data_IF_763231232633
#
_entry.id   IF_763231232633
#
_cell.length_a   1.000
_cell.length_b   1.000
_cell.length_c   1.000
_cell.angle_alpha   90.00
_cell.angle_beta   90.00
_cell.angle_gamma   90.00
#
_symmetry.space_group_name_H-M   'P 1'
#
loop_
_entity.id
_entity.type
_entity.pdbx_description
1 polymer ?
#
# COMPACT_ATOMS: atom_id res chain seq x y z
N UNK A 1 0.20 52.97 -38.78
CA UNK A 1 -1.86 52.89 -38.89
C UNK A 1 -1.70 51.37 -38.91
N UNK A 2 -2.63 50.64 -38.10
CA UNK A 2 -2.71 49.44 -37.55
C UNK A 2 -3.57 48.96 -38.73
N UNK A 3 -2.96 48.08 -39.46
CA UNK A 3 -4.09 47.41 -39.99
C UNK A 3 -4.86 46.42 -39.10
N UNK A 4 -6.11 46.88 -39.03
CA UNK A 4 -7.27 45.76 -38.56
C UNK A 4 -6.84 44.42 -39.33
N UNK A 5 -7.00 42.96 -38.20
CA UNK A 5 -6.89 41.76 -38.60
C UNK A 5 -8.47 41.37 -38.42
N UNK A 6 -9.11 41.73 -39.04
CA UNK A 6 -10.76 41.23 -39.00
C UNK A 6 -10.99 39.47 -39.35
N UNK A 7 -10.98 39.24 -37.88
CA UNK A 7 -11.90 37.62 -38.01
C UNK A 7 -13.51 37.39 -38.09
N UNK A 8 -13.66 36.92 -39.34
CA UNK A 8 -14.91 36.58 -39.92
C UNK A 8 -15.78 35.03 -39.17
N UNK A 9 -16.27 35.15 -38.32
CA UNK A 9 -16.89 33.59 -37.80
C UNK A 9 -18.37 33.95 -38.33
N UNK A 10 -18.56 32.87 -39.20
CA UNK A 10 -19.96 33.01 -39.62
C UNK A 10 -20.76 31.54 -39.13
N UNK A 11 -21.48 32.22 -37.69
CA UNK A 11 -22.64 31.18 -37.69
C UNK A 11 -23.14 29.67 -38.04
N UNK A 12 -23.35 28.51 -37.98
CA UNK A 12 -24.37 28.01 -39.07
C UNK A 12 -25.72 28.73 -38.49
N UNK A 13 -26.20 28.86 -39.57
CA UNK A 13 -28.02 29.45 -39.55
C UNK A 13 -28.85 28.17 -39.35
N UNK A 14 -28.40 27.32 -39.39
CA UNK A 14 -29.41 25.51 -39.52
C UNK A 14 -28.20 25.18 -37.99
N UNK A 15 -28.94 24.92 -37.06
CA UNK A 15 -28.47 24.14 -35.76
C UNK A 15 -28.10 22.89 -36.06
N UNK A 16 -28.54 22.38 -36.72
CA UNK A 16 -27.98 20.90 -36.88
C UNK A 16 -26.73 20.45 -37.84
N UNK A 17 -26.61 21.82 -38.61
CA UNK A 17 -25.28 21.84 -39.00
C UNK A 17 -24.17 22.26 -37.73
N UNK A 18 -24.19 23.28 -37.12
CA UNK A 18 -24.03 23.33 -36.09
C UNK A 18 -23.21 22.37 -34.94
N UNK A 19 -24.58 21.85 -34.70
CA UNK A 19 -24.30 20.23 -34.11
C UNK A 19 -23.25 19.29 -34.60
N UNK A 20 -23.30 19.11 -36.42
CA UNK A 20 -22.39 18.54 -36.19
C UNK A 20 -20.72 19.00 -36.81
N UNK A 21 -20.60 20.03 -36.64
CA UNK A 21 -19.25 20.62 -36.77
C UNK A 21 -18.73 20.96 -34.93
N UNK A 22 -19.52 20.10 -34.35
CA UNK A 22 -19.16 20.46 -32.89
C UNK A 22 -17.67 19.38 -32.94
N UNK A 23 -16.44 20.14 -32.27
CA UNK A 23 -15.18 19.49 -31.99
C UNK A 23 -15.00 19.51 -30.96
N UNK A 24 -15.26 18.38 -30.25
CA UNK A 24 -14.34 18.35 -28.63
C UNK A 24 -12.74 18.85 -28.91
N UNK A 25 -12.31 19.69 -28.34
CA UNK A 25 -11.16 20.63 -28.56
C UNK A 25 -10.13 20.33 -26.89
N UNK A 26 -9.06 19.23 -26.60
CA UNK A 26 -8.44 18.96 -25.29
C UNK A 26 -7.51 20.62 -25.20
N UNK A 27 -6.88 20.24 -23.47
CA UNK A 27 -6.28 20.99 -23.41
C UNK A 27 -6.44 22.70 -23.62
N UNK A 28 -7.72 23.15 -23.03
CA UNK A 28 -8.06 24.57 -23.25
C UNK A 28 -7.71 25.61 -24.65
N UNK A 29 -6.46 26.16 -24.28
CA UNK A 29 -6.46 27.46 -24.89
C UNK A 29 -5.03 26.50 -25.73
N UNK A 30 -4.68 25.71 -25.81
CA UNK A 30 -3.81 25.02 -26.58
C UNK A 30 -4.64 23.90 -27.64
N UNK A 31 -5.72 24.10 -27.56
CA UNK A 31 -6.87 23.51 -28.78
C UNK A 31 -6.18 22.07 -29.36
N UNK A 32 -5.97 20.78 -28.48
CA UNK A 32 -5.26 19.75 -28.90
C UNK A 32 -7.26 19.34 -29.88
N UNK A 33 -6.20 18.76 -31.08
CA UNK A 33 -7.64 17.73 -31.51
C UNK A 33 -7.40 16.19 -31.24
N UNK A 34 -8.34 15.86 -31.02
CA UNK A 34 -8.54 14.20 -30.40
C UNK A 34 -7.95 13.31 -31.03
N UNK A 35 -7.50 13.61 -32.25
CA UNK A 35 -6.78 12.76 -32.77
C UNK A 35 -5.02 12.64 -32.86
N UNK A 36 -5.08 13.86 -32.07
CA UNK A 36 -3.48 14.35 -31.75
C UNK A 36 -3.40 13.84 -30.13
N UNK A 37 -4.40 13.14 -29.87
CA UNK A 37 -4.49 13.10 -27.73
C UNK A 37 -3.48 11.56 -27.54
N UNK A 38 -3.82 11.59 -26.62
CA UNK A 38 -2.75 10.63 -26.09
C UNK A 38 -4.36 9.66 -26.14
N UNK A 39 -3.69 8.32 -25.30
CA UNK A 39 -5.09 6.82 -25.31
C UNK A 39 -5.38 6.99 -24.31
N UNK A 40 -4.94 7.04 -23.18
CA UNK A 40 -5.30 7.58 -21.48
C UNK A 40 -6.03 8.88 -21.88
N UNK A 41 -5.67 9.82 -22.42
CA UNK A 41 -6.74 11.00 -22.66
C UNK A 41 -8.43 10.77 -23.01
N UNK A 42 -8.03 10.21 -24.10
CA UNK A 42 -9.17 9.73 -24.65
C UNK A 42 -10.23 8.68 -24.25
N UNK A 43 -9.35 7.63 -23.24
CA UNK A 43 -9.85 6.62 -22.47
C UNK A 43 -10.97 7.21 -21.06
N UNK A 44 -10.30 8.64 -21.01
CA UNK A 44 -10.84 9.08 -19.81
C UNK A 44 -12.27 10.31 -20.36
N UNK A 45 -11.81 10.48 -20.99
CA UNK A 45 -12.92 11.41 -22.19
C UNK A 45 -14.42 10.49 -22.35
N UNK A 46 -14.09 9.28 -22.70
CA UNK A 46 -15.23 8.46 -23.46
C UNK A 46 -16.00 8.04 -22.26
N UNK A 47 -15.08 7.72 -21.26
CA UNK A 47 -16.05 7.05 -20.35
C UNK A 47 -16.60 8.64 -19.05
N UNK A 48 -16.16 9.74 -19.28
CA UNK A 48 -16.70 10.57 -18.99
C UNK A 48 -18.46 11.06 -19.44
N UNK A 49 -17.94 11.03 -21.00
CA UNK A 49 -19.20 11.12 -22.02
C UNK A 49 -20.33 9.56 -21.88
N UNK A 50 -19.86 9.03 -21.93
CA UNK A 50 -20.57 7.67 -21.42
C UNK A 50 -21.04 7.60 -19.78
N UNK A 51 -20.40 7.72 -19.13
CA UNK A 51 -21.34 8.46 -17.82
C UNK A 51 -22.56 9.76 -17.83
N UNK A 52 -22.22 10.63 -18.54
CA UNK A 52 -22.90 11.69 -19.01
C UNK A 52 -24.13 11.31 -19.64
N UNK A 53 -23.86 10.22 -20.32
CA UNK A 53 -25.51 9.70 -21.75
C UNK A 53 -25.83 9.07 -20.84
N UNK A 54 -25.11 8.23 -19.26
CA UNK A 54 -25.73 7.42 -18.81
C UNK A 54 -27.18 7.87 -17.57
N UNK A 55 -26.00 9.09 -17.14
CA UNK A 55 -26.79 10.09 -16.13
C UNK A 55 -28.42 10.74 -17.14
N UNK A 56 -28.05 11.40 -17.87
CA UNK A 56 -29.13 12.05 -18.66
C UNK A 56 -29.97 10.88 -18.89
N UNK A 57 -29.91 9.33 -19.39
CA UNK A 57 -31.10 8.53 -19.71
C UNK A 57 -31.89 8.15 -18.64
N UNK A 58 -30.94 8.13 -17.25
CA UNK A 58 -31.22 7.34 -16.06
C UNK A 58 -32.47 8.88 -15.41
N UNK A 59 -31.81 10.38 -15.81
CA UNK A 59 -32.58 11.72 -15.39
C UNK A 59 -34.24 11.81 -15.94
N UNK A 60 -33.87 11.38 -17.29
CA UNK A 60 -35.02 11.56 -18.40
C UNK A 60 -35.79 10.18 -18.12
N UNK A 61 -35.67 9.49 -17.22
CA UNK A 61 -36.54 8.17 -17.46
C UNK A 61 -36.62 7.26 -18.74
N UNK A 62 -35.49 7.29 -19.61
CA UNK A 62 -35.40 5.91 -21.10
C UNK A 62 -34.68 5.45 -20.40
N UNK A 63 -33.88 5.05 -19.04
CA UNK A 63 -33.62 3.83 -18.60
C UNK A 63 -33.90 3.51 -17.05
N UNK A 64 -34.36 2.67 -16.37
CA UNK A 64 -34.32 2.79 -15.24
C UNK A 64 -32.97 2.43 -14.35
N UNK A 65 -32.28 1.54 -14.94
CA UNK A 65 -30.86 1.22 -14.34
C UNK A 65 -29.74 1.49 -14.84
N UNK A 66 -28.58 1.43 -14.36
CA UNK A 66 -27.48 1.49 -15.19
C UNK A 66 -26.13 0.39 -14.83
N UNK A 67 -25.73 -0.86 -15.60
CA UNK A 67 -25.16 -2.13 -14.70
C UNK A 67 -23.67 -1.34 -16.28
N UNK A 68 -22.21 -0.72 -15.68
CA UNK A 68 -21.34 -0.28 -15.87
C UNK A 68 -20.34 -1.57 -15.91
N UNK A 69 -19.58 -2.11 -16.97
CA UNK A 69 -18.12 -2.99 -16.65
C UNK A 69 -17.44 -2.50 -17.11
N UNK A 70 -16.25 -2.30 -16.74
CA UNK A 70 -15.08 -1.93 -17.35
C UNK A 70 -13.92 -2.78 -16.76
N UNK A 71 -12.92 -2.97 -18.02
CA UNK A 71 -11.73 -3.48 -17.80
C UNK A 71 -10.88 -3.18 -17.85
N UNK A 72 -9.51 -2.77 -17.05
CA UNK A 72 -8.54 -2.12 -16.90
C UNK A 72 -8.28 -1.16 -17.06
N UNK A 73 -9.31 0.06 -17.27
CA UNK A 73 -9.38 1.63 -17.34
C UNK A 73 -7.99 1.56 -17.03
N UNK A 74 -6.97 1.40 -16.45
CA UNK A 74 -5.72 1.92 -15.80
C UNK A 74 -4.67 2.32 -17.13
N UNK A 75 -5.24 1.30 -18.33
CA UNK A 75 -4.30 1.25 -19.53
C UNK A 75 -3.96 2.77 -20.17
N UNK A 76 -2.68 2.70 -20.43
CA UNK A 76 -2.02 3.81 -20.80
C UNK A 76 -2.31 5.52 -19.89
N UNK A 77 -3.03 5.73 -18.70
CA UNK A 77 -3.10 6.32 -17.68
C UNK A 77 -1.95 6.10 -16.76
N UNK A 78 -1.14 7.61 -16.36
CA UNK A 78 -0.89 8.33 -15.49
C UNK A 78 -1.24 7.99 -13.85
N UNK A 79 -0.78 7.66 -12.89
CA UNK A 79 -1.26 7.43 -11.66
C UNK A 79 -2.29 8.57 -10.94
N UNK A 80 -1.77 9.75 -11.05
CA UNK A 80 -2.52 10.78 -10.75
C UNK A 80 -4.20 11.07 -11.84
N UNK A 81 -4.21 10.55 -12.88
CA UNK A 81 -5.52 10.31 -13.86
C UNK A 81 -6.31 9.15 -13.61
N UNK A 82 -5.77 8.21 -13.02
CA UNK A 82 -6.18 6.66 -12.54
C UNK A 82 -7.00 6.99 -11.22
N UNK A 83 -6.39 7.70 -10.45
CA UNK A 83 -7.14 8.08 -8.99
C UNK A 83 -8.34 8.96 -9.71
N UNK A 84 -8.07 10.60 -10.20
CA UNK A 84 -9.19 11.61 -10.21
C UNK A 84 -10.51 10.82 -10.96
N UNK A 85 -10.51 10.05 -12.18
CA UNK A 85 -11.18 9.31 -12.77
C UNK A 85 -12.08 8.17 -11.97
N UNK A 86 -11.70 7.48 -11.04
CA UNK A 86 -12.18 6.52 -10.21
C UNK A 86 -12.96 6.62 -9.04
N UNK A 87 -12.28 8.05 -8.43
CA UNK A 87 -12.82 9.19 -7.00
C UNK A 87 -14.28 9.52 -7.84
N UNK A 88 -14.17 9.82 -9.20
CA UNK A 88 -15.37 10.97 -10.02
C UNK A 88 -16.38 9.22 -10.32
N UNK A 89 -16.28 7.84 -10.85
CA UNK A 89 -17.29 7.22 -11.13
C UNK A 89 -17.46 6.68 -10.01
N UNK A 90 -16.98 6.67 -8.58
CA UNK A 90 -17.30 6.38 -7.29
C UNK A 90 -18.35 7.15 -6.50
N UNK A 91 -18.46 8.51 -7.02
CA UNK A 91 -19.13 9.55 -6.76
C UNK A 91 -20.61 10.18 -7.33
N UNK A 92 -21.10 9.16 -8.44
CA UNK A 92 -22.07 8.74 -9.08
C UNK A 92 -22.97 8.27 -7.82
N UNK A 93 -23.96 9.83 -7.76
CA UNK A 93 -24.89 9.64 -6.20
C UNK A 93 -25.88 9.04 -6.33
N UNK A 94 -26.50 8.11 -8.18
CA UNK A 94 -27.63 7.71 -8.23
C UNK A 94 -27.13 6.23 -7.97
N UNK A 95 -28.34 5.64 -7.19
CA UNK A 95 -28.52 4.03 -6.58
C UNK A 95 -29.15 3.74 -7.91
N UNK A 96 -29.53 4.43 -9.06
CA UNK A 96 -29.61 3.39 -10.15
C UNK A 96 -28.71 3.17 -11.28
N UNK A 97 -27.27 3.08 -10.49
CA UNK A 97 -26.12 2.52 -11.34
C UNK A 97 -25.36 1.49 -10.19
N UNK A 98 -24.68 0.49 -11.04
CA UNK A 98 -23.82 -0.01 -10.52
C UNK A 98 -22.17 0.03 -11.44
N UNK A 99 -21.29 -0.24 -10.91
CA UNK A 99 -19.99 -0.08 -11.67
C UNK A 99 -19.40 -1.12 -11.50
N UNK A 100 -18.77 -2.27 -12.06
CA UNK A 100 -17.97 -3.26 -11.89
C UNK A 100 -16.54 -2.84 -12.80
N UNK A 101 -15.20 -3.16 -11.88
CA UNK A 101 -14.59 -2.58 -12.45
C UNK A 101 -13.12 -3.80 -12.32
N UNK A 102 -12.73 -4.24 -13.28
CA UNK A 102 -11.31 -4.98 -13.03
C UNK A 102 -9.87 -3.93 -12.92
N UNK A 103 -9.43 -4.15 -12.29
CA UNK A 103 -8.06 -3.70 -12.13
C UNK A 103 -6.73 -4.24 -11.83
N UNK A 104 -5.69 -3.99 -11.97
CA UNK A 104 -4.30 -4.54 -11.54
C UNK A 104 -3.84 -2.92 -11.11
N UNK A 105 -4.27 -2.13 -11.00
CA UNK A 105 -3.91 -0.83 -10.28
C UNK A 105 -3.97 -0.74 -8.48
N UNK A 106 -2.50 -0.48 -7.93
CA UNK A 106 -2.76 -0.28 -6.87
C UNK A 106 -3.56 0.86 -6.37
N UNK A 107 -3.23 2.10 -7.83
CA UNK A 107 -3.60 3.55 -7.55
C UNK A 107 -5.13 3.88 -7.04
N UNK A 108 -5.81 2.64 -8.55
CA UNK A 108 -7.72 2.55 -8.32
C UNK A 108 -7.63 1.85 -7.03
N UNK A 109 -7.28 1.04 -6.26
CA UNK A 109 -7.47 0.33 -4.49
C UNK A 109 -7.57 1.17 -3.98
N UNK A 110 -6.23 2.17 -4.09
CA UNK A 110 -5.91 3.41 -3.40
C UNK A 110 -7.26 4.50 -2.71
N UNK A 111 -8.12 4.50 -3.74
CA UNK A 111 -8.96 5.77 -4.11
C UNK A 111 -10.48 4.95 -3.63
N UNK A 112 -10.54 3.44 -3.70
CA UNK A 112 -11.64 2.26 -3.59
C UNK A 112 -12.03 2.31 -1.87
N UNK A 113 -13.48 2.44 -1.97
CA UNK A 113 -13.58 1.87 -0.61
C UNK A 113 -12.98 0.48 -0.38
N UNK A 114 -12.68 0.45 0.69
CA UNK A 114 -11.84 -1.23 0.83
C UNK A 114 -13.02 -2.40 1.11
N UNK A 115 -14.24 -1.31 1.65
CA UNK A 115 -15.66 -2.64 1.60
C UNK A 115 -15.97 -3.23 0.33
N UNK A 116 -15.17 -2.39 -0.71
CA UNK A 116 -16.29 -2.94 -2.17
C UNK A 116 -15.24 -3.69 -2.85
N UNK A 117 -14.08 -4.01 -2.15
CA UNK A 117 -12.61 -4.83 -2.99
C UNK A 117 -13.05 -6.54 -3.22
N UNK A 118 -12.82 -7.01 -4.26
CA UNK A 118 -13.47 -8.29 -4.57
C UNK A 118 -12.04 -8.73 -4.76
N UNK A 119 -11.14 -9.54 -4.12
CA UNK A 119 -9.77 -10.49 -4.95
C UNK A 119 -10.22 -11.52 -5.50
N UNK A 120 -9.51 -11.77 -6.75
CA UNK A 120 -10.14 -13.16 -7.60
C UNK A 120 -8.57 -13.34 -8.13
N UNK A 121 -8.39 -15.28 -8.28
CA UNK A 121 -7.46 -16.05 -7.99
C UNK A 121 -8.10 -16.80 -8.84
N UNK A 122 -7.20 -17.63 -9.59
CA UNK A 122 -7.30 -18.36 -10.62
C UNK A 122 -6.79 -19.62 -9.45
N UNK A 123 -7.69 -20.66 -9.10
CA UNK A 123 -7.19 -21.98 -8.75
C UNK A 123 -7.32 -23.09 -9.71
N UNK A 124 -6.89 -24.62 -9.67
CA UNK A 124 -6.65 -25.60 -10.27
C UNK A 124 -8.26 -26.09 -10.54
N UNK A 125 -9.32 -25.74 -9.67
CA UNK A 125 -10.01 -26.37 -9.87
C UNK A 125 -11.49 -25.12 -10.64
N UNK A 126 -10.83 -23.56 -10.78
CA UNK A 126 -11.83 -22.75 -11.00
C UNK A 126 -11.30 -21.41 -10.48
N UNK A 127 -12.19 -20.43 -10.34
CA UNK A 127 -11.69 -19.47 -9.52
C UNK A 127 -12.25 -19.43 -8.61
N UNK A 128 -10.95 -18.69 -6.71
CA UNK A 128 -11.99 -18.25 -5.28
C UNK A 128 -11.57 -17.01 -5.66
N UNK A 129 -13.03 -16.45 -5.17
CA UNK A 129 -13.28 -14.94 -4.96
C UNK A 129 -13.86 -15.05 -3.80
N UNK A 130 -12.52 -13.58 -3.03
CA UNK A 130 -12.87 -13.18 -1.80
C UNK A 130 -13.52 -11.43 -1.60
N UNK A 131 -14.16 -11.27 -0.84
CA UNK A 131 -14.87 -10.16 -0.22
C UNK A 131 -14.37 -9.77 0.57
N UNK A 132 -13.89 -8.76 0.39
CA UNK A 132 -12.96 -7.74 1.66
C UNK A 132 -14.41 -7.53 2.67
N UNK A 133 -15.72 -7.44 2.25
CA UNK A 133 -16.67 -6.67 2.79
C UNK A 133 -17.03 -7.93 4.48
N UNK A 134 -16.81 -9.14 3.76
CA UNK A 134 -16.87 -10.05 4.51
C UNK A 134 -15.75 -10.54 6.08
N UNK A 135 -15.04 -9.25 6.21
CA UNK A 135 -14.22 -8.59 7.12
C UNK A 135 -15.01 -8.17 8.60
N UNK A 136 -14.82 -8.77 9.73
CA UNK A 136 -15.92 -8.68 10.83
C UNK A 136 -14.51 -6.77 11.15
N UNK A 137 -15.41 -6.27 10.40
CA UNK A 137 -14.54 -4.60 10.94
C UNK A 137 -16.04 -3.81 11.18
N UNK A 138 -15.76 -2.59 12.13
CA UNK A 138 -16.47 -1.54 12.44
C UNK A 138 -16.31 -0.33 11.35
N UNK A 139 -17.49 0.33 11.28
CA UNK A 139 -17.46 1.29 10.65
C UNK A 139 -15.88 2.16 10.48
N UNK A 140 -15.56 2.53 11.86
CA UNK A 140 -14.48 3.44 12.35
C UNK A 140 -13.52 2.59 11.99
N UNK A 141 -12.98 1.05 12.07
CA UNK A 141 -11.94 0.43 11.39
C UNK A 141 -11.51 0.82 9.79
N UNK A 142 -13.11 0.37 9.16
CA UNK A 142 -13.16 0.31 7.74
C UNK A 142 -12.80 1.51 7.07
N UNK A 143 -13.36 2.94 7.83
CA UNK A 143 -12.99 4.17 7.41
C UNK A 143 -10.68 4.88 7.33
N UNK A 144 -11.02 4.27 8.62
CA UNK A 144 -9.41 4.38 9.16
C UNK A 144 -8.45 3.26 8.11
N UNK A 145 -9.08 2.21 8.07
CA UNK A 145 -7.98 1.05 6.59
C UNK A 145 -8.18 2.33 5.39
N UNK A 146 -9.58 2.49 4.86
CA UNK A 146 -9.80 3.55 3.88
C UNK A 146 -8.98 5.10 3.80
N UNK A 147 -8.70 5.06 4.99
CA UNK A 147 -7.52 6.55 5.35
C UNK A 147 -5.45 5.75 4.82
N UNK A 148 -5.46 4.55 5.49
CA UNK A 148 -4.53 4.08 5.20
C UNK A 148 -3.58 3.25 3.79
N UNK A 149 -5.14 3.14 3.48
CA UNK A 149 -4.99 1.50 2.28
C UNK A 149 -4.26 3.33 0.90
N UNK A 150 -2.90 3.59 1.12
CA UNK A 150 -2.53 4.66 0.38
C UNK A 150 -1.84 3.60 -1.17
N UNK A 151 -1.89 4.03 -2.07
CA UNK A 151 -0.88 2.92 -3.14
C UNK A 151 0.01 2.25 -3.11
N UNK A 152 1.08 2.61 -1.63
CA UNK A 152 1.96 1.84 -1.10
C UNK A 152 1.23 0.00 -0.38
N UNK A 153 0.52 0.87 -0.19
CA UNK A 153 -0.67 -0.53 0.83
C UNK A 153 -1.11 -1.28 0.62
N UNK A 154 -1.90 -0.45 -0.66
CA UNK A 154 -2.53 -1.31 -2.08
C UNK A 154 -2.23 -2.35 -2.82
N UNK A 155 -0.77 -2.55 -2.86
CA UNK A 155 -0.03 -3.64 -3.10
C UNK A 155 -0.45 -4.91 -2.37
N UNK A 156 -1.03 -4.84 -0.61
CA UNK A 156 -1.87 -5.67 -0.13
C UNK A 156 -2.64 -6.44 -0.78
N UNK A 157 -3.77 -6.07 -1.36
CA UNK A 157 -4.60 -6.28 -2.11
C UNK A 157 -4.63 -7.60 -3.39
N UNK A 158 -3.35 -7.25 -4.08
CA UNK A 158 -2.45 -7.70 -4.98
C UNK A 158 -1.62 -9.16 -4.50
N UNK A 159 -1.18 -9.10 -3.46
CA UNK A 159 -0.36 -10.06 -2.73
C UNK A 159 -0.81 -11.47 -2.66
N UNK A 160 0.47 -12.33 -3.08
CA UNK A 160 0.40 -13.63 -2.57
C UNK A 160 0.31 -14.26 -1.19
N UNK A 161 1.00 -13.53 -0.66
CA UNK A 161 1.10 -13.20 1.01
C UNK A 161 2.00 -12.06 1.06
N UNK A 162 1.22 -11.58 2.60
CA UNK A 162 1.77 -10.82 3.48
C UNK A 162 2.54 -10.67 4.17
N UNK A 163 3.92 -10.01 4.96
CA UNK A 163 4.46 -9.62 6.15
C UNK A 163 3.84 -8.15 6.28
N UNK A 164 3.15 -8.11 8.24
CA UNK A 164 2.68 -6.96 8.84
C UNK A 164 3.31 -6.66 9.61
N UNK A 165 4.38 -5.46 9.60
CA UNK A 165 5.37 -5.07 10.46
C UNK A 165 4.95 -3.40 10.59
N UNK A 166 5.25 -3.17 11.83
CA UNK A 166 4.98 -1.85 12.71
C UNK A 166 5.41 -0.87 11.64
N UNK A 167 6.93 -1.00 11.23
CA UNK A 167 7.27 0.52 10.56
C UNK A 167 8.12 0.33 9.26
N UNK A 168 8.52 1.30 9.20
CA UNK A 168 9.69 1.27 7.89
C UNK A 168 11.26 0.53 8.07
N UNK A 169 11.39 0.56 8.76
CA UNK A 169 12.73 0.27 9.68
C UNK A 169 12.24 -1.35 9.42
N UNK A 170 11.39 -1.94 9.98
CA UNK A 170 11.14 -3.51 9.91
C UNK A 170 10.97 -4.08 7.92
N UNK A 171 10.32 -2.84 7.13
CA UNK A 171 10.49 -3.06 6.30
C UNK A 171 11.46 -3.48 4.88
N UNK A 172 12.26 -2.36 5.63
CA UNK A 172 13.59 -2.18 4.86
C UNK A 172 14.42 -3.40 5.18
N UNK A 173 14.77 -3.40 6.77
CA UNK A 173 15.75 -4.65 6.93
C UNK A 173 15.07 -6.22 6.74
N UNK A 174 13.98 -6.32 6.51
CA UNK A 174 13.23 -7.85 6.29
C UNK A 174 14.13 -8.30 4.83
N UNK A 175 13.48 -7.01 3.69
CA UNK A 175 13.83 -7.46 2.16
C UNK A 175 15.98 -7.97 2.43
N UNK A 176 16.62 -7.20 3.20
CA UNK A 176 18.18 -6.99 3.26
C UNK A 176 17.99 -8.84 4.03
N UNK A 177 17.05 -9.13 4.79
CA UNK A 177 17.16 -10.32 5.37
C UNK A 177 16.78 -11.44 4.83
N UNK A 178 15.90 -11.56 3.79
CA UNK A 178 16.03 -12.49 2.71
C UNK A 178 16.83 -12.88 1.90
N UNK A 179 17.80 -12.10 1.07
CA UNK A 179 19.06 -12.18 0.58
C UNK A 179 18.94 -13.17 -0.33
N UNK A 180 18.27 -14.52 0.24
CA UNK A 180 18.21 -15.54 -0.87
C UNK A 180 17.24 -15.85 -1.88
N UNK A 181 15.95 -14.81 -1.62
CA UNK A 181 15.26 -14.68 -2.03
C UNK A 181 14.25 -13.75 -2.49
N UNK A 182 14.05 -13.78 -3.36
CA UNK A 182 13.36 -12.63 -4.26
C UNK A 182 11.90 -12.60 -3.85
N UNK A 183 11.35 -11.54 -2.78
CA UNK A 183 9.94 -11.53 -2.52
C UNK A 183 9.27 -11.07 -4.08
N UNK A 184 9.40 -10.40 -4.68
CA UNK A 184 8.40 -9.96 -5.59
C UNK A 184 8.00 -10.93 -6.59
N UNK A 185 9.06 -12.14 -6.75
CA UNK A 185 8.79 -13.43 -7.40
C UNK A 185 8.24 -14.08 -6.57
N UNK A 186 8.18 -14.20 -5.42
CA UNK A 186 7.24 -14.83 -4.74
C UNK A 186 6.45 -14.51 -4.62
N UNK A 187 6.10 -13.27 -5.08
CA UNK A 187 4.60 -12.26 -4.20
C UNK A 187 4.32 -11.79 -3.49
N UNK A 188 5.41 -11.90 -2.61
CA UNK A 188 4.78 -11.71 -1.12
C UNK A 188 5.34 -10.19 -1.01
N UNK A 189 4.00 -9.19 0.24
CA UNK A 189 4.40 -7.81 0.52
C UNK A 189 4.66 -7.71 2.14
N UNK A 190 5.67 -6.93 2.00
CA UNK A 190 5.91 -6.39 3.85
C UNK A 190 5.44 -5.00 3.71
N UNK A 191 4.11 -4.88 4.28
CA UNK A 191 3.57 -4.35 4.92
C UNK A 191 3.57 -3.24 5.58
N UNK A 192 4.26 -2.28 6.10
CA UNK A 192 3.82 -0.96 7.10
C UNK A 192 3.04 -0.55 7.90
N UNK A 193 2.62 -1.23 8.98
CA UNK A 193 0.94 -0.39 9.37
C UNK A 193 1.43 0.74 9.84
N UNK A 194 2.61 1.42 10.04
CA UNK A 194 2.90 2.27 11.11
C UNK A 194 2.64 2.80 12.14
N UNK A 195 2.38 1.70 12.84
CA UNK A 195 1.49 1.63 14.67
C UNK A 195 1.77 0.00 14.96
N UNK A 196 0.86 0.18 15.93
CA UNK A 196 0.45 -1.26 16.28
C UNK A 196 -0.48 -1.69 16.50
N UNK A 197 -1.44 -1.48 15.60
CA UNK A 197 -3.19 -1.71 15.45
C UNK A 197 -3.48 -2.37 14.28
N UNK A 198 -3.10 -4.16 14.47
CA UNK A 198 -2.79 -4.89 13.15
C UNK A 198 -4.11 -5.42 13.21
N UNK A 199 -4.97 -5.02 14.21
CA UNK A 199 -6.30 -6.07 14.16
C UNK A 199 -7.00 -5.82 12.60
N UNK A 200 -7.13 -4.40 11.90
CA UNK A 200 -8.15 -4.01 10.84
C UNK A 200 -7.01 -4.58 9.94
N UNK A 201 -5.98 -4.59 9.81
CA UNK A 201 -5.34 -5.69 8.87
C UNK A 201 -5.24 -7.03 8.72
N UNK A 202 -5.31 -7.23 9.53
CA UNK A 202 -5.32 -8.90 9.69
C UNK A 202 -6.89 -9.34 9.34
N UNK A 203 -8.11 -8.63 9.92
CA UNK A 203 -8.79 -9.46 9.52
C UNK A 203 -9.43 -8.43 8.17
N UNK A 204 -8.52 -7.74 7.14
CA UNK A 204 -8.89 -7.57 5.76
C UNK A 204 -8.03 -8.83 5.32
N UNK A 205 -7.08 -8.87 5.33
CA UNK A 205 -6.07 -9.95 4.49
C UNK A 205 -6.85 -11.28 4.38
N UNK A 206 -7.07 -11.78 5.85
CA UNK A 206 -7.93 -13.38 6.24
C UNK A 206 -9.48 -12.76 5.33
N UNK A 207 -9.72 -11.81 5.29
CA UNK A 207 -11.20 -11.65 4.02
C UNK A 207 -10.68 -12.09 3.12
N UNK A 208 -9.79 -11.08 2.56
CA UNK A 208 -9.22 -11.45 1.06
C UNK A 208 -8.80 -12.48 0.75
N UNK A 209 -8.58 -13.88 1.55
CA UNK A 209 -7.79 -15.21 1.60
C UNK A 209 -6.14 -14.97 1.23
N UNK A 210 -5.48 -13.87 1.94
CA UNK A 210 -4.22 -13.62 1.52
C UNK A 210 -3.53 -14.11 2.80
N UNK A 211 -2.85 -15.35 2.53
CA UNK A 211 -2.06 -15.65 3.84
C UNK A 211 -1.02 -14.57 4.21
N UNK A 212 -0.73 -14.64 6.00
CA UNK A 212 0.01 -13.47 6.15
C UNK A 212 0.97 -14.12 7.34
N UNK A 213 2.23 -13.15 7.71
CA UNK A 213 2.60 -12.97 8.82
C UNK A 213 2.56 -11.62 9.66
N UNK A 214 2.48 -11.61 11.13
CA UNK A 214 2.71 -10.43 11.57
C UNK A 214 3.77 -10.30 12.76
N UNK A 215 4.71 -9.54 12.60
CA UNK A 215 6.00 -9.24 13.38
C UNK A 215 5.50 -8.20 14.23
N UNK A 216 5.88 -7.64 15.42
CA UNK A 216 5.72 -6.79 16.38
C UNK A 216 7.02 -6.88 17.59
N UNK A 217 6.96 -5.50 18.03
CA UNK A 217 8.22 -5.84 18.74
C UNK A 217 7.95 -6.12 20.18
N UNK A 218 8.78 -6.81 21.04
CA UNK A 218 8.36 -7.05 22.75
C UNK A 218 8.17 -5.75 23.44
N UNK A 219 8.92 -4.71 23.32
CA UNK A 219 8.82 -3.96 24.66
C UNK A 219 8.40 -4.23 25.64
N UNK A 220 9.42 -4.97 26.45
CA UNK A 220 9.13 -6.22 27.78
C UNK A 220 9.14 -4.64 28.63
N UNK A 221 9.47 -3.39 28.77
CA UNK A 221 9.45 -2.86 29.64
C UNK A 221 8.00 -1.52 29.78
N UNK A 222 7.31 -1.73 28.93
CA UNK A 222 6.07 -1.17 28.49
C UNK A 222 5.34 -2.01 29.88
N UNK A 223 3.82 -1.50 30.33
CA UNK A 223 2.76 -1.82 31.71
C UNK A 223 1.87 -2.61 30.52
N UNK A 224 1.42 -3.75 30.57
CA UNK A 224 0.25 -5.12 30.26
C UNK A 224 -0.04 -4.82 28.69
N UNK A 225 -0.91 -4.30 28.36
CA UNK A 225 -1.61 -4.13 27.09
C UNK A 225 -0.05 -3.24 26.07
N UNK A 226 0.57 -2.69 26.07
CA UNK A 226 1.40 -2.10 25.58
C UNK A 226 2.40 -2.67 25.31
N UNK A 227 2.99 -3.88 26.01
CA UNK A 227 3.98 -4.69 25.54
C UNK A 227 3.13 -5.38 24.40
N UNK A 228 4.22 -6.24 23.70
CA UNK A 228 4.31 -6.71 22.19
C UNK A 228 3.26 -8.15 23.39
N UNK A 229 3.19 -9.16 24.06
CA UNK A 229 2.43 -9.53 24.40
C UNK A 229 0.68 -9.60 24.69
N UNK A 230 1.35 -8.28 25.58
CA UNK A 230 -0.28 -7.88 25.49
C UNK A 230 -1.28 -7.23 24.00
N UNK A 231 -0.54 -6.93 23.08
CA UNK A 231 -0.90 -6.17 21.86
C UNK A 231 -1.13 -7.84 20.93
N UNK A 232 -0.30 -8.79 21.36
CA UNK A 232 -0.28 -10.34 20.52
C UNK A 232 -1.79 -10.86 21.32
N UNK A 233 -2.23 -10.90 22.87
CA UNK A 233 -3.23 -11.18 23.51
C UNK A 233 -4.43 -10.46 22.87
N UNK A 234 -4.47 -9.42 22.52
CA UNK A 234 -5.44 -8.41 22.42
C UNK A 234 -5.87 -8.82 21.22
N UNK A 235 -4.54 -9.11 19.76
CA UNK A 235 -5.03 -9.56 18.56
C UNK A 235 -5.81 -10.95 18.36
N UNK A 236 -5.25 -11.87 18.97
CA UNK A 236 -5.26 -13.00 19.15
C UNK A 236 -7.12 -13.19 19.32
N UNK A 237 -7.41 -12.34 20.53
CA UNK A 237 -8.51 -12.61 21.04
C UNK A 237 -9.67 -11.84 20.19
N UNK A 238 -9.11 -11.32 19.57
CA UNK A 238 -10.14 -10.35 18.39
C UNK A 238 -10.01 -11.06 16.83
N UNK A 239 -9.12 -11.65 16.51
CA UNK A 239 -9.27 -13.17 15.84
C UNK A 239 -10.26 -14.70 16.30
N UNK A 240 -10.64 -14.00 17.59
CA UNK A 240 -11.19 -15.74 18.01
C UNK A 240 -10.18 -16.72 18.44
N UNK A 241 -8.60 -17.12 18.35
CA UNK A 241 -7.46 -17.34 19.33
C UNK A 241 -7.28 -17.41 20.22
N UNK A 242 -6.78 -18.73 20.91
CA UNK A 242 -6.52 -18.58 21.87
C UNK A 242 -4.92 -17.59 21.68
N UNK A 243 -4.34 -16.93 22.67
CA UNK A 243 -2.76 -16.21 22.73
C UNK A 243 -1.50 -17.56 22.48
N UNK A 244 -1.76 -18.46 23.00
CA UNK A 244 -0.46 -19.73 22.99
C UNK A 244 -0.58 -20.30 21.47
N UNK A 245 -1.45 -20.52 20.53
CA UNK A 245 -1.90 -20.62 19.18
C UNK A 245 -1.69 -19.02 18.18
N UNK A 246 -0.77 -18.15 18.67
CA UNK A 246 0.07 -16.60 18.19
C UNK A 246 0.76 -17.31 16.65
N UNK A 247 2.07 -18.36 17.33
CA UNK A 247 2.97 -18.51 16.32
C UNK A 247 2.08 -19.37 15.28
N UNK A 248 1.41 -20.19 15.23
CA UNK A 248 0.04 -20.97 14.41
C UNK A 248 -1.03 -20.23 13.45
N UNK A 249 -1.06 -19.06 13.94
CA UNK A 249 -1.99 -17.93 13.41
C UNK A 249 -1.07 -16.91 12.27
N UNK A 250 0.68 -17.30 12.44
CA UNK A 250 1.62 -16.15 12.07
C UNK A 250 1.50 -14.95 12.82
N UNK A 251 1.62 -15.00 13.81
CA UNK A 251 1.96 -13.86 14.66
C UNK A 251 3.36 -14.13 15.75
N UNK A 252 3.98 -13.23 15.57
CA UNK A 252 5.68 -13.30 15.74
C UNK A 252 5.96 -12.04 16.68
N UNK A 253 6.76 -12.40 17.75
CA UNK A 253 6.95 -11.05 18.75
C UNK A 253 8.66 -11.51 18.72
N UNK A 254 8.87 -10.02 18.61
CA UNK A 254 10.56 -10.11 18.93
C UNK A 254 10.88 -9.44 20.54
N UNK A 255 11.55 -9.84 20.92
CA UNK A 255 12.43 -10.06 22.43
C UNK A 255 12.46 -8.58 22.85
N UNK A 256 12.70 -7.76 22.25
CA UNK A 256 12.61 -6.54 23.13
C UNK A 256 12.48 -5.44 21.56
N UNK A 257 12.94 -4.94 20.42
CA UNK A 257 12.84 -3.83 19.63
C UNK A 257 14.02 -4.50 17.90
N UNK A 258 13.39 -4.61 16.74
CA UNK A 258 14.35 -5.22 15.76
C UNK A 258 15.42 -4.66 16.23
N UNK A 259 15.80 -3.50 16.23
CA UNK A 259 17.52 -3.38 16.13
C UNK A 259 18.07 -3.56 17.56
N UNK A 260 17.62 -3.90 18.82
CA UNK A 260 18.08 -4.58 19.44
C UNK A 260 18.51 -5.89 19.26
N UNK A 261 17.25 -6.90 19.14
CA UNK A 261 17.22 -8.29 18.56
C UNK A 261 18.48 -8.23 17.90
N UNK A 262 18.46 -7.27 16.26
CA UNK A 262 19.90 -7.56 15.40
C UNK A 262 20.97 -7.36 16.09
N UNK A 263 21.16 -6.55 17.22
CA UNK A 263 22.56 -6.37 17.60
C UNK A 263 23.18 -7.37 18.25
N UNK A 264 22.28 -7.99 18.62
CA UNK A 264 22.25 -9.43 19.31
C UNK A 264 22.64 -10.66 18.96
N UNK A 265 21.72 -10.80 17.86
CA UNK A 265 21.85 -11.86 16.59
C UNK A 265 23.32 -12.99 16.39
N UNK A 266 24.19 -11.59 16.01
CA UNK A 266 25.53 -12.16 15.43
C UNK A 266 26.78 -10.53 16.10
N UNK A 267 27.62 -11.12 16.10
CA UNK A 267 29.04 -10.22 15.71
C UNK A 267 29.08 -9.79 14.61
N UNK A 268 28.16 -10.45 13.30
CA UNK A 268 28.52 -9.97 12.26
C UNK A 268 27.52 -8.49 11.97
N UNK A 269 26.16 -8.89 12.31
CA UNK A 269 25.03 -8.01 12.43
C UNK A 269 25.31 -6.85 13.06
N UNK A 270 26.26 -7.10 14.73
CA UNK A 270 26.67 -6.16 15.34
C UNK A 270 27.91 -4.85 14.79
N UNK A 271 28.85 -5.47 14.14
CA UNK A 271 29.75 -4.85 13.28
C UNK A 271 28.81 -3.91 12.14
N UNK A 272 27.81 -4.68 11.17
CA UNK A 272 27.25 -3.92 10.34
C UNK A 272 26.27 -2.45 10.76
N UNK A 273 26.14 -3.11 11.85
CA UNK A 273 25.00 -1.58 12.77
C UNK A 273 26.09 -0.96 13.41
N UNK A 274 27.14 -0.93 13.76
CA UNK A 274 27.72 0.43 14.11
C UNK A 274 28.56 1.05 12.79
N UNK A 275 28.58 0.22 11.90
CA UNK A 275 29.13 1.11 10.29
C UNK A 275 28.03 1.80 9.98
N UNK A 276 26.66 0.69 9.91
CA UNK A 276 25.49 2.00 9.60
C UNK A 276 25.40 3.23 10.60
N UNK A 277 25.50 3.03 11.95
CA UNK A 277 25.31 3.72 12.81
C UNK A 277 26.37 5.22 12.48
N UNK A 278 28.02 4.98 12.51
CA UNK A 278 28.87 5.14 12.04
C UNK A 278 28.72 6.44 10.63
N UNK A 279 28.19 5.98 9.58
CA UNK A 279 27.93 6.78 8.43
C UNK A 279 26.89 8.11 8.65
N UNK A 280 25.94 7.83 9.75
CA UNK A 280 25.06 8.68 10.26
C UNK A 280 25.80 9.71 11.07
N UNK A 281 26.66 9.65 11.63
CA UNK A 281 27.52 10.71 12.73
C UNK A 281 28.26 11.69 11.96
N UNK A 282 28.13 12.53 12.88
CA UNK A 282 29.56 13.47 12.38
C UNK A 282 30.81 13.09 13.16
N UNK A 283 31.76 13.75 12.29
CA UNK A 283 33.31 12.68 12.71
C UNK A 283 33.19 12.72 14.27
N UNK A 284 33.43 13.68 14.93
CA UNK A 284 34.01 13.54 16.60
C UNK A 284 32.94 12.55 17.16
N UNK A 285 32.01 12.39 16.92
CA UNK A 285 30.48 11.48 17.67
C UNK A 285 30.88 9.93 16.88
N UNK A 286 31.76 9.86 15.71
CA UNK A 286 31.52 8.43 15.13
C UNK A 286 33.35 8.07 16.06
N UNK A 287 34.36 9.03 16.39
CA UNK A 287 35.48 8.70 17.14
C UNK A 287 34.92 8.06 18.29
N UNK A 288 34.08 8.60 18.94
CA UNK A 288 33.54 7.87 20.39
C UNK A 288 32.95 6.86 20.48
N UNK A 289 32.19 6.83 19.04
CA UNK A 289 31.56 5.10 18.73
C UNK A 289 32.74 4.27 18.56
N UNK A 290 33.94 4.57 17.56
CA UNK A 290 34.90 3.82 17.42
C UNK A 290 36.10 3.53 18.86
N UNK A 291 36.35 4.34 19.61
CA UNK A 291 36.89 3.79 20.79
C UNK A 291 35.88 3.44 21.85
N UNK A 292 34.53 3.51 21.52
CA UNK A 292 33.67 2.47 22.75
C UNK A 292 33.78 0.68 22.34
N UNK A 293 33.58 0.63 21.08
CA UNK A 293 34.07 -0.46 19.68
C UNK A 293 35.07 -0.93 20.14
N UNK A 294 36.24 -0.84 20.22
CA UNK A 294 38.01 -0.95 20.14
C UNK A 294 37.95 -1.55 21.91
N UNK A 295 37.08 -0.92 22.92
CA UNK A 295 37.14 -1.84 24.30
C UNK A 295 36.17 -2.16 24.93
N UNK A 296 35.40 -2.63 23.57
CA UNK A 296 34.62 -3.63 23.81
C UNK A 296 33.27 -3.19 24.96
N UNK A 297 33.19 -1.69 24.98
CA UNK A 297 32.01 -0.98 26.08
C UNK A 297 30.42 -0.92 25.26
N UNK A 298 30.62 -0.99 23.99
CA UNK A 298 29.47 -0.52 22.95
C UNK A 298 28.45 -1.54 23.15
N UNK A 299 27.21 -1.34 23.58
CA UNK A 299 26.24 -1.94 23.62
C UNK A 299 24.85 -1.75 22.60
N UNK A 300 23.95 -2.57 22.86
CA UNK A 300 22.71 -2.14 22.18
C UNK A 300 21.91 -1.08 23.03
N UNK A 301 21.98 -0.56 24.06
CA UNK A 301 21.38 -0.16 24.60
C UNK A 301 22.31 1.98 24.20
N UNK A 302 23.23 1.42 23.94
CA UNK A 302 24.23 3.11 23.43
C UNK A 302 23.83 3.00 21.53
N UNK A 303 23.63 1.90 21.06
CA UNK A 303 23.00 2.43 19.34
C UNK A 303 21.25 2.71 19.42
N UNK A 304 20.65 1.89 20.44
CA UNK A 304 19.33 2.28 20.49
C UNK A 304 19.09 4.14 21.01
N UNK A 305 19.91 4.24 22.27
CA UNK A 305 20.39 5.87 22.26
C UNK A 305 20.24 6.70 21.51
N UNK A 306 21.74 6.50 20.46
CA UNK A 306 21.78 6.94 19.23
C UNK A 306 21.01 7.06 18.01
N UNK A 307 19.83 6.00 17.68
CA UNK A 307 19.15 5.91 16.43
C UNK A 307 17.49 6.40 16.71
N UNK A 308 17.85 6.70 18.23
CA UNK A 308 15.93 7.06 18.82
C UNK A 308 15.69 8.57 17.67
N UNK A 309 14.49 8.29 17.24
CA UNK A 309 14.16 9.26 16.65
C UNK A 309 14.45 9.58 14.75
N UNK A 310 15.53 8.20 14.35
CA UNK A 310 16.04 8.12 13.07
C UNK A 310 16.32 6.81 12.90
N UNK A 311 15.05 6.09 13.34
CA UNK A 311 15.35 4.00 13.05
C UNK A 311 14.71 4.33 11.30
N UNK A 312 14.52 4.95 11.08
CA UNK A 312 14.12 4.63 9.43
C UNK A 312 15.13 5.20 8.49
N UNK A 313 15.98 6.07 9.04
CA UNK A 313 17.48 6.25 8.02
C UNK A 313 18.40 5.22 8.62
N UNK A 314 18.63 4.89 9.81
CA UNK A 314 19.38 3.98 10.65
C UNK A 314 19.05 2.55 9.36
N UNK A 315 18.09 2.17 9.46
CA UNK A 315 18.00 1.05 8.11
C UNK A 315 18.17 1.06 6.97
N UNK A 316 17.91 2.58 6.34
CA UNK A 316 18.43 2.86 5.03
C UNK A 316 19.85 2.58 4.96
N UNK A 317 20.03 3.28 5.84
CA UNK A 317 22.15 2.89 5.88
C UNK A 317 22.16 1.74 6.16
N UNK A 318 21.66 0.77 6.96
CA UNK A 318 22.39 -0.52 7.43
C UNK A 318 21.99 -1.48 6.39
N UNK A 319 20.54 -1.41 5.52
CA UNK A 319 20.23 -1.66 4.60
C UNK A 319 21.10 -1.62 2.96
N UNK A 320 22.03 -0.69 2.94
CA UNK A 320 22.89 -0.23 2.08
C UNK A 320 24.04 -0.92 2.03
N UNK A 321 24.39 -1.55 3.09
CA UNK A 321 25.66 -1.85 3.39
C UNK A 321 26.16 -3.23 2.77
N UNK A 322 27.38 -3.68 2.00
CA UNK A 322 27.39 -4.97 1.86
C UNK A 322 27.89 -5.95 3.18
N UNK A 323 27.66 -7.42 2.36
CA UNK A 323 27.60 -8.74 3.95
C UNK A 323 26.47 -9.14 4.36
N UNK A 324 26.41 -9.96 5.09
CA UNK A 324 25.01 -10.87 5.40
C UNK A 324 24.58 -10.28 6.64
N UNK A 325 23.03 -10.17 6.39
CA UNK A 325 22.01 -9.61 7.87
C UNK A 325 21.66 -10.89 8.60
N UNK A 326 21.80 -11.41 9.60
CA UNK A 326 21.12 -12.68 9.85
C UNK A 326 20.04 -12.27 10.52
N UNK A 327 18.51 -13.28 10.43
CA UNK A 327 17.56 -12.37 10.88
C UNK A 327 17.17 -13.42 12.29
N UNK A 328 16.94 -12.74 13.10
CA UNK A 328 16.60 -12.93 14.38
C UNK A 328 15.31 -14.20 14.51
N UNK A 329 15.62 -15.19 15.09
CA UNK A 329 14.10 -16.51 15.40
C UNK A 329 13.18 -16.53 14.52
N UNK A 330 12.51 -15.12 15.16
CA UNK A 330 10.99 -15.03 15.20
C UNK A 330 10.83 -14.44 13.53
N UNK A 331 11.92 -14.04 13.20
CA UNK A 331 11.42 -13.34 11.56
C UNK A 331 12.01 -14.77 10.98
N UNK A 332 12.76 -15.40 10.74
CA UNK A 332 12.89 -16.73 10.13
C UNK A 332 11.43 -17.77 10.52
N UNK A 333 10.70 -17.67 11.16
CA UNK A 333 10.01 -18.15 11.83
C UNK A 333 8.71 -17.57 11.12
N UNK A 334 8.17 -16.77 10.44
CA UNK A 334 7.13 -15.71 10.07
C UNK A 334 7.79 -15.95 8.21
N UNK A 335 8.76 -15.86 8.02
CA UNK A 335 9.30 -16.06 6.41
C UNK A 335 8.86 -17.91 6.22
N UNK A 336 9.24 -18.73 7.42
CA UNK A 336 8.57 -20.18 6.77
C UNK A 336 7.38 -20.70 6.91
N UNK A 337 6.66 -19.86 7.59
CA UNK A 337 5.00 -19.60 8.23
C UNK A 337 4.51 -19.61 6.68
N UNK A 338 4.95 -18.48 5.88
CA UNK A 338 4.15 -18.06 4.85
C UNK A 338 4.77 -18.84 3.93
N UNK A 339 5.62 -20.35 3.67
CA UNK A 339 6.08 -20.70 2.76
C UNK A 339 5.85 -22.49 3.02
N UNK A 340 4.86 -22.64 3.98
CA UNK A 340 4.12 -24.11 4.19
C UNK A 340 2.81 -24.19 3.65
#
# INVERSE_FOLDING_TARGET
MNALDPTLEVAPTDPARALRNLRLLLDGSAQRDLAMSSLGTLNVLYLALLQAELDRRLENAEIEYALIAIEEPEAHLHPHLQRRMFSGLQSGRNRRSSTFVTTHSPHIVSVTNPRRLLRMRATPNGADVRSARSADLSTTEWEDLGRYLDATRSELAFAKSAILVEGFAEQVLLQRMSADHDFDEAGLTICAIHGTHFTPYVKFVRALGIPYSVITDGDPDLKNALTGAGRVAKLCHSLGVDAPDAEAEGIFIGDVTLEEDLFNESDDNRRLMVEALKSMLKSAAATTVDEAWSRGTFEASDLMRRIRGRKGLFAQRLAGLEGPLSAPGYIQKAFDHLRS
#
